data_IF_165059719137
#
_entry.id   IF_165059719137
#
_cell.length_a   1.000
_cell.length_b   1.000
_cell.length_c   1.000
_cell.angle_alpha   90.00
_cell.angle_beta   90.00
_cell.angle_gamma   90.00
#
_symmetry.space_group_name_H-M   'P 1'
#
loop_
_entity.id
_entity.type
_entity.pdbx_description
1 polymer ?
#
# COMPACT_ATOMS: atom_id res chain seq x y z
N UNK A 1 -30.48 23.77 -28.93
CA UNK A 1 -29.12 23.98 -29.15
C UNK A 1 -28.18 23.78 -28.15
N UNK A 2 -28.09 24.50 -26.51
CA UNK A 2 -27.49 24.72 -25.45
C UNK A 2 -27.09 23.82 -24.53
N UNK A 3 -28.09 22.82 -24.53
CA UNK A 3 -28.19 21.55 -23.95
C UNK A 3 -26.56 20.47 -24.63
N UNK A 4 -27.20 20.33 -26.34
CA UNK A 4 -26.15 19.46 -26.41
C UNK A 4 -24.28 20.17 -26.64
N UNK A 5 -24.48 21.44 -26.74
CA UNK A 5 -23.30 22.56 -26.19
C UNK A 5 -22.35 22.38 -25.08
N UNK A 6 -23.13 21.78 -23.86
CA UNK A 6 -22.83 21.72 -22.53
C UNK A 6 -22.64 20.34 -22.39
N UNK A 7 -23.22 19.01 -22.93
CA UNK A 7 -22.76 17.98 -23.28
C UNK A 7 -21.58 17.71 -24.05
N UNK A 8 -21.43 18.20 -25.14
CA UNK A 8 -20.02 18.10 -26.08
C UNK A 8 -18.77 18.74 -24.97
N UNK A 9 -18.82 20.19 -23.91
CA UNK A 9 -18.10 20.80 -23.69
C UNK A 9 -17.32 19.82 -22.42
N UNK A 10 -18.55 18.45 -21.59
CA UNK A 10 -18.25 18.25 -20.07
C UNK A 10 -17.69 17.10 -20.62
N UNK A 11 -17.87 16.18 -21.82
CA UNK A 11 -17.25 15.03 -22.78
C UNK A 11 -15.51 15.63 -22.87
N UNK A 12 -15.40 16.71 -23.23
CA UNK A 12 -14.17 17.21 -23.82
C UNK A 12 -13.35 17.62 -22.85
N UNK A 13 -14.18 18.17 -21.57
CA UNK A 13 -13.02 18.35 -20.12
C UNK A 13 -12.60 17.00 -19.55
N UNK A 14 -13.79 15.99 -19.13
CA UNK A 14 -13.48 14.51 -18.86
C UNK A 14 -12.12 13.97 -19.63
N UNK A 15 -12.32 14.07 -21.12
CA UNK A 15 -11.37 13.89 -21.87
C UNK A 15 -10.14 14.40 -22.15
N UNK A 16 -9.94 15.81 -22.09
CA UNK A 16 -8.80 16.36 -21.75
C UNK A 16 -8.17 15.89 -20.16
N UNK A 17 -9.06 15.59 -19.44
CA UNK A 17 -8.72 15.68 -17.86
C UNK A 17 -8.25 13.84 -17.82
N UNK A 18 -8.32 12.47 -18.56
CA UNK A 18 -7.95 11.65 -18.65
C UNK A 18 -6.64 11.82 -19.83
N UNK A 19 -6.61 12.22 -20.59
CA UNK A 19 -5.19 12.81 -21.02
C UNK A 19 -4.36 13.68 -20.36
N UNK A 20 -4.64 14.69 -19.56
CA UNK A 20 -3.56 14.65 -18.21
C UNK A 20 -3.12 14.15 -17.12
N UNK A 21 -3.82 12.60 -17.34
CA UNK A 21 -3.80 11.40 -16.48
C UNK A 21 -3.36 10.46 -17.18
N UNK A 22 -1.69 10.66 -17.33
CA UNK A 22 -0.50 9.49 -18.10
C UNK A 22 -0.79 8.33 -17.29
N UNK A 23 -1.38 8.44 -16.19
CA UNK A 23 -1.42 7.00 -15.34
C UNK A 23 -1.65 5.25 -16.28
N UNK A 24 -0.87 4.36 -16.15
CA UNK A 24 -1.72 3.40 -16.57
C UNK A 24 -2.92 3.40 -16.31
N UNK A 25 -4.07 1.88 -16.99
CA UNK A 25 -5.11 1.99 -16.49
C UNK A 25 -5.25 0.69 -15.89
N UNK A 26 -3.73 -0.06 -16.04
CA UNK A 26 -3.84 -1.44 -15.21
C UNK A 26 -3.19 -1.32 -14.26
N UNK A 27 -3.44 -1.90 -12.53
CA UNK A 27 -3.12 -1.86 -11.83
C UNK A 27 -2.93 -2.96 -11.32
N UNK A 28 -2.17 -3.19 -9.67
CA UNK A 28 -2.05 -4.37 -9.12
C UNK A 28 -3.07 -4.43 -8.56
N UNK A 29 -4.28 -5.86 -8.52
CA UNK A 29 -5.55 -5.82 -8.01
C UNK A 29 -5.33 -6.66 -6.38
N UNK A 30 -4.29 -7.55 -6.23
CA UNK A 30 -3.96 -8.19 -5.21
C UNK A 30 -2.33 -8.51 -5.09
N UNK A 31 -2.39 -8.85 -3.14
CA UNK A 31 -0.75 -9.03 -3.07
C UNK A 31 -1.16 -10.12 -2.32
N UNK A 32 0.02 -11.16 -1.73
CA UNK A 32 -0.52 -12.52 -1.11
C UNK A 32 0.65 -12.32 -0.09
N UNK A 33 0.12 -13.14 1.26
CA UNK A 33 1.36 -13.21 2.32
C UNK A 33 0.38 -14.52 2.98
N UNK A 34 1.40 -15.48 3.01
CA UNK A 34 0.83 -16.48 4.03
C UNK A 34 1.61 -16.41 5.29
N UNK A 35 0.51 -16.48 6.37
CA UNK A 35 1.17 -15.87 8.21
C UNK A 35 0.09 -17.17 8.23
N UNK A 36 1.05 -16.72 10.18
CA UNK A 36 0.13 -18.39 10.88
C UNK A 36 -1.16 -17.37 11.23
N UNK A 37 -1.36 -16.43 11.95
CA UNK A 37 -2.50 -16.03 12.26
C UNK A 37 -2.70 -14.99 11.24
N UNK A 38 -4.06 -14.74 10.39
CA UNK A 38 -4.63 -13.68 9.68
C UNK A 38 -4.64 -12.58 10.25
N UNK A 39 -5.59 -12.82 12.27
CA UNK A 39 -6.36 -11.84 12.37
C UNK A 39 -5.21 -10.77 13.20
N UNK A 40 -3.85 -11.25 13.69
CA UNK A 40 -3.03 -11.15 14.15
C UNK A 40 -2.35 -9.78 12.76
N UNK A 41 -2.17 -11.05 12.07
CA UNK A 41 -1.34 -10.04 11.02
C UNK A 41 -1.71 -9.30 10.52
N UNK A 42 -3.00 -9.16 10.33
CA UNK A 42 -4.68 -8.13 9.90
C UNK A 42 -4.44 -6.44 11.12
N UNK A 43 -4.12 -6.89 12.37
CA UNK A 43 -3.68 -6.00 13.25
C UNK A 43 -2.85 -5.53 13.27
N UNK A 44 -1.61 -6.51 13.00
CA UNK A 44 -0.41 -5.37 12.46
C UNK A 44 -0.41 -4.46 11.15
N UNK A 45 -1.15 -4.84 10.21
CA UNK A 45 -1.24 -3.95 8.90
C UNK A 45 -2.23 -2.96 9.04
N UNK A 46 -3.30 -3.08 9.66
CA UNK A 46 -4.04 -1.71 10.07
C UNK A 46 -3.45 -0.36 11.05
N UNK A 47 -2.22 -1.14 11.91
CA UNK A 47 -0.99 -0.04 12.52
C UNK A 47 -1.02 0.78 11.24
N UNK A 48 -0.37 -0.01 10.30
CA UNK A 48 0.22 0.85 9.01
C UNK A 48 -0.25 1.75 8.31
N UNK A 49 -1.53 1.67 8.48
CA UNK A 49 -2.49 2.30 8.09
C UNK A 49 -3.93 1.68 6.87
N UNK A 50 -3.54 -0.09 6.75
CA UNK A 50 -4.47 -0.51 5.66
C UNK A 50 -5.60 -0.63 6.32
N UNK A 51 -6.63 -0.56 5.91
CA UNK A 51 -8.14 -0.59 5.86
C UNK A 51 -9.09 -2.20 5.99
N UNK A 52 -9.05 -2.88 6.81
CA UNK A 52 -9.86 -3.79 6.93
C UNK A 52 -10.98 -4.07 5.91
N UNK A 53 -11.36 -4.94 5.29
CA UNK A 53 -11.96 -5.19 4.02
C UNK A 53 -12.76 -6.34 4.85
N UNK A 54 -12.35 -7.91 5.06
CA UNK A 54 -12.62 -8.92 5.49
C UNK A 54 -11.63 -9.34 6.57
N UNK A 55 -12.18 -9.97 7.76
CA UNK A 55 -11.23 -10.22 9.13
C UNK A 55 -12.03 -12.01 9.34
N UNK A 56 -11.39 -13.07 9.08
CA UNK A 56 -11.76 -14.23 9.44
C UNK A 56 -10.08 -15.27 9.83
N UNK A 57 -11.27 -16.07 10.35
CA UNK A 57 -10.10 -17.05 11.31
C UNK A 57 -8.83 -17.33 10.18
N UNK A 58 -9.60 -18.09 9.04
CA UNK A 58 -8.45 -18.26 7.57
C UNK A 58 -8.10 -17.26 6.70
N UNK A 59 -8.56 -16.25 6.65
CA UNK A 59 -8.18 -14.97 6.03
C UNK A 59 -8.36 -13.77 6.48
N UNK A 60 -7.66 -12.74 5.68
CA UNK A 60 -8.11 -11.55 6.03
C UNK A 60 -7.64 -10.88 4.55
N UNK A 61 -8.72 -9.89 4.36
CA UNK A 61 -8.39 -8.74 3.32
C UNK A 61 -8.55 -7.56 3.60
N UNK A 62 -7.25 -6.46 3.76
CA UNK A 62 -6.69 -5.21 3.91
C UNK A 62 -6.55 -4.51 2.59
N UNK A 63 -7.59 -3.45 1.98
CA UNK A 63 -7.29 -2.25 1.29
C UNK A 63 -5.84 -1.23 1.49
N UNK A 64 -5.42 -1.10 0.39
CA UNK A 64 -4.29 -0.04 0.30
C UNK A 64 -4.87 1.34 -0.45
N UNK A 65 -3.92 2.32 -0.87
CA UNK A 65 -4.67 3.27 -1.82
C UNK A 65 -4.62 2.81 -2.88
N UNK A 66 -5.61 3.08 -3.76
CA UNK A 66 -5.68 3.01 -5.46
C UNK A 66 -6.34 1.82 -5.54
N UNK A 67 -7.40 1.15 -4.52
CA UNK A 67 -7.87 -0.52 -4.57
C UNK A 67 -7.02 -1.77 -4.39
N UNK A 68 -6.01 -1.49 -4.92
CA UNK A 68 -4.68 -2.50 -4.57
C UNK A 68 -5.47 -3.36 -2.83
N UNK A 69 -5.61 -4.92 -2.74
CA UNK A 69 -5.74 -5.59 -1.54
C UNK A 69 -4.30 -6.35 -1.12
N UNK A 70 -4.41 -6.44 0.32
CA UNK A 70 -3.59 -7.24 0.58
C UNK A 70 -4.49 -8.69 0.94
N UNK A 71 -3.91 -9.68 0.53
CA UNK A 71 -4.91 -11.00 1.53
C UNK A 71 -3.59 -11.75 2.26
N UNK A 72 -4.23 -12.12 3.17
CA UNK A 72 -4.03 -12.64 4.11
C UNK A 72 -4.34 -14.20 4.45
N UNK A 73 -3.34 -15.40 3.88
CA UNK A 73 -3.68 -16.53 3.87
C UNK A 73 -3.17 -17.06 5.33
N UNK A 74 -3.98 -18.02 6.04
CA UNK A 74 -3.59 -18.80 7.01
C UNK A 74 -2.82 -19.99 6.79
N UNK A 75 -1.09 -19.95 6.39
CA UNK A 75 -0.38 -20.89 6.32
C UNK A 75 -0.77 -22.38 6.71
N UNK A 76 -0.29 -23.41 6.55
CA UNK A 76 -0.60 -25.00 6.91
C UNK A 76 0.88 -24.89 7.39
N UNK A 77 1.22 -25.12 8.59
CA UNK A 77 2.21 -25.31 9.17
C UNK A 77 3.24 -24.17 9.51
N UNK A 78 4.46 -24.25 9.82
CA UNK A 78 5.15 -22.63 10.07
C UNK A 78 5.45 -21.78 8.88
N UNK A 79 4.75 -20.40 9.63
CA UNK A 79 5.13 -19.61 8.07
C UNK A 79 6.49 -19.50 8.44
N UNK A 80 7.10 -19.11 6.59
CA UNK A 80 8.26 -18.79 6.47
C UNK A 80 8.60 -17.24 6.51
N UNK A 81 8.67 -16.71 7.50
CA UNK A 81 9.08 -15.07 7.25
C UNK A 81 10.20 -14.62 6.51
N UNK A 82 10.61 -13.51 6.45
CA UNK A 82 11.74 -13.19 5.95
C UNK A 82 11.43 -11.71 5.03
N UNK A 83 12.37 -11.21 4.34
CA UNK A 83 12.62 -9.93 3.36
C UNK A 83 11.33 -10.45 2.34
N UNK A 84 10.18 -9.97 2.42
CA UNK A 84 9.55 -9.58 1.26
C UNK A 84 10.15 -8.61 -0.14
N UNK A 85 10.21 -9.28 -1.29
CA UNK A 85 10.72 -8.71 -2.26
C UNK A 85 9.68 -8.70 -3.69
N UNK A 86 8.80 -9.28 -3.53
CA UNK A 86 7.76 -9.13 -4.18
C UNK A 86 6.82 -7.56 -4.40
N UNK A 87 6.79 -7.03 -3.65
CA UNK A 87 6.32 -6.13 -3.23
C UNK A 87 6.48 -5.04 -2.09
N UNK A 88 6.22 -4.29 -2.21
CA UNK A 88 6.80 -3.06 -0.95
C UNK A 88 5.82 -2.04 -0.82
N UNK A 89 5.61 -0.66 -0.02
CA UNK A 89 4.53 0.16 0.45
C UNK A 89 4.92 1.39 0.10
N UNK A 90 4.36 2.29 -0.45
CA UNK A 90 4.77 3.79 -0.73
C UNK A 90 3.79 4.34 -0.05
N UNK A 91 4.55 5.67 0.59
CA UNK A 91 3.62 6.83 1.51
C UNK A 91 4.30 7.76 1.00
N UNK A 92 3.23 8.83 1.09
CA UNK A 92 3.79 10.46 0.80
C UNK A 92 4.89 10.79 1.68
N UNK A 93 4.80 10.55 3.21
CA UNK A 93 4.80 11.39 4.12
C UNK A 93 6.15 9.90 5.02
N UNK A 94 7.32 9.42 4.21
CA UNK A 94 8.28 8.91 5.09
C UNK A 94 8.36 9.02 6.38
N UNK A 95 8.56 10.26 6.97
CA UNK A 95 8.71 10.33 8.18
C UNK A 95 7.28 10.27 9.24
N UNK A 96 6.38 10.75 8.88
CA UNK A 96 5.24 10.06 9.25
C UNK A 96 4.82 9.08 9.59
N UNK A 97 5.13 8.63 8.43
CA UNK A 97 4.78 7.03 8.42
C UNK A 97 5.42 6.24 9.40
N UNK A 98 7.28 6.36 9.60
CA UNK A 98 8.18 5.72 10.52
C UNK A 98 6.99 6.06 12.09
N UNK A 99 7.24 7.60 12.45
CA UNK A 99 6.74 8.12 13.69
C UNK A 99 5.42 6.91 14.05
N UNK A 100 4.47 6.96 12.62
CA UNK A 100 3.22 6.12 13.16
C UNK A 100 3.83 4.66 13.79
N UNK A 101 4.71 4.10 13.33
CA UNK A 101 4.81 2.68 13.06
C UNK A 101 5.38 2.77 14.49
N UNK A 102 6.40 3.76 14.66
CA UNK A 102 7.06 3.72 16.43
C UNK A 102 5.70 3.73 17.88
N UNK A 103 4.45 4.95 17.23
CA UNK A 103 3.84 4.78 18.48
C UNK A 103 2.93 3.58 18.23
N UNK A 104 2.78 2.80 17.26
CA UNK A 104 2.01 1.50 17.24
C UNK A 104 3.35 0.30 18.00
N UNK A 105 4.52 1.05 18.16
CA UNK A 105 5.05 -0.10 18.47
C UNK A 105 5.96 -1.11 17.76
N UNK A 106 5.99 -0.79 16.15
CA UNK A 106 6.04 -1.94 15.47
C UNK A 106 7.52 -2.30 15.40
N UNK A 107 8.33 -3.53 14.96
CA UNK A 107 9.31 -3.65 14.69
C UNK A 107 10.03 -2.75 13.53
N UNK A 108 10.50 -1.72 13.47
CA UNK A 108 11.19 -1.41 12.52
C UNK A 108 12.66 -0.70 12.19
N UNK A 109 13.24 -0.60 11.08
CA UNK A 109 14.86 -0.16 11.02
C UNK A 109 14.58 1.61 11.18
N UNK A 110 15.47 2.38 11.47
CA UNK A 110 16.14 3.52 11.21
C UNK A 110 15.24 3.90 9.79
N UNK A 111 15.30 4.92 9.73
CA UNK A 111 15.14 5.51 7.77
C UNK A 111 16.56 5.56 7.71
N UNK A 112 16.43 4.91 6.11
CA UNK A 112 17.65 4.87 5.76
C UNK A 112 17.78 5.82 3.99
N UNK A 113 18.67 6.33 3.26
CA UNK A 113 18.62 7.22 2.15
C UNK A 113 19.04 6.26 1.10
N UNK A 114 18.59 6.62 0.14
CA UNK A 114 19.79 6.07 -1.46
C UNK A 114 19.70 7.83 -1.94
N UNK A 115 20.64 8.54 -1.68
CA UNK A 115 20.97 9.77 -2.84
C UNK A 115 20.82 9.62 -4.26
N UNK A 116 21.29 8.19 -4.61
CA UNK A 116 21.78 8.11 -6.21
C UNK A 116 20.33 7.78 -7.02
N UNK A 117 19.32 7.48 -6.12
CA UNK A 117 17.88 7.48 -6.47
C UNK A 117 16.92 8.25 -5.89
N UNK A 118 17.20 8.79 -4.90
CA UNK A 118 16.62 10.36 -3.99
C UNK A 118 15.42 9.52 -3.43
N UNK A 119 15.55 7.84 -2.97
CA UNK A 119 14.45 7.39 -2.02
C UNK A 119 15.17 7.37 -0.81
N UNK A 120 14.09 7.79 0.14
CA UNK A 120 13.91 7.71 1.63
C UNK A 120 13.00 6.67 1.90
N UNK A 121 13.75 5.48 3.07
CA UNK A 121 12.91 4.23 3.49
C UNK A 121 13.40 3.54 4.61
N UNK A 122 12.44 2.50 5.24
CA UNK A 122 12.56 2.55 6.55
C UNK A 122 12.10 0.58 6.27
N UNK A 123 12.47 -0.31 6.71
CA UNK A 123 11.30 -1.85 6.89
C UNK A 123 10.67 -2.04 8.14
N UNK A 124 9.82 -2.34 7.88
CA UNK A 124 8.53 -3.11 9.13
C UNK A 124 9.12 -4.82 8.75
N UNK A 125 9.00 -5.07 10.58
CA UNK A 125 8.65 -7.09 10.27
C UNK A 125 7.46 -6.90 11.16
N UNK A 126 6.51 -8.12 10.49
CA UNK A 126 5.24 -8.53 10.77
C UNK A 126 5.17 -9.49 11.83
N UNK A 127 4.42 -10.21 12.77
CA UNK A 127 4.13 -11.04 13.80
C UNK A 127 4.89 -12.55 12.62
N UNK A 128 4.73 -12.23 11.86
CA UNK A 128 5.18 -13.94 11.21
C UNK A 128 6.72 -13.60 10.62
N UNK A 129 7.37 -12.55 10.79
CA UNK A 129 8.53 -12.33 10.54
C UNK A 129 8.73 -11.64 8.53
N UNK A 130 7.95 -11.31 8.49
CA UNK A 130 8.41 -10.58 7.33
C UNK A 130 9.01 -9.74 7.06
N UNK A 131 9.57 -8.88 6.15
CA UNK A 131 10.55 -7.99 6.38
C UNK A 131 9.89 -7.06 5.05
N UNK A 132 9.27 -6.06 5.31
CA UNK A 132 8.68 -4.80 4.20
C UNK A 132 8.83 -3.85 4.33
N UNK A 133 9.20 -3.08 3.01
CA UNK A 133 9.56 -2.19 2.55
C UNK A 133 8.68 -0.99 2.12
N UNK A 134 9.04 0.24 3.14
CA UNK A 134 8.49 1.44 3.39
C UNK A 134 8.97 1.91 2.65
N UNK A 135 8.81 2.92 1.32
CA UNK A 135 9.57 3.82 0.66
C UNK A 135 8.39 5.33 -0.05
N UNK A 136 9.41 6.57 0.66
CA UNK A 136 9.11 7.29 0.11
C UNK A 136 8.13 7.71 -1.49
N UNK A 137 7.09 8.14 -1.22
CA UNK A 137 6.46 8.69 -2.91
C UNK A 137 7.26 9.06 -4.29
N UNK A 138 7.46 9.16 -5.19
CA UNK A 138 7.71 9.53 -6.23
C UNK A 138 7.05 10.57 -7.10
N UNK A 139 5.83 10.58 -6.78
CA UNK A 139 4.70 11.66 -7.46
C UNK A 139 4.38 12.43 -6.57
N UNK A 140 5.46 13.00 -5.65
CA UNK A 140 5.42 14.40 -5.03
C UNK A 140 4.18 15.03 -4.40
N UNK A 141 3.60 13.96 -3.86
CA UNK A 141 2.01 14.75 -3.33
C UNK A 141 0.84 14.36 -4.89
N UNK A 142 1.51 13.70 -5.80
CA UNK A 142 -0.15 13.13 -6.69
C UNK A 142 -1.07 12.06 -5.84
N UNK A 143 -2.29 11.81 -6.04
CA UNK A 143 -2.49 11.15 -5.44
C UNK A 143 -2.14 9.87 -6.40
N UNK A 144 -2.18 8.63 -5.73
CA UNK A 144 -1.99 7.63 -6.70
C UNK A 144 -3.30 6.98 -6.86
#
# INVERSE_FOLDING_TARGET
VAARRRAGRATARRRRARAADARPEVAIGHVVLEVADPRRAAAFYRALGLRPVVERDGMAILELRGGTHLLLFRRRGRAKGGPVRAFDFMVDDVDGAHAAAGRARLRRTPIGEDAAIGHRWFEVTDPDGHVLRVFSSHTQGRPV
#
